data_IF_030863948772
#
_entry.id   IF_030863948772
#
_cell.length_a   1.000
_cell.length_b   1.000
_cell.length_c   1.000
_cell.angle_alpha   90.00
_cell.angle_beta   90.00
_cell.angle_gamma   90.00
#
_symmetry.space_group_name_H-M   'P 1'
#
loop_
_entity.id
_entity.type
_entity.pdbx_description
1 polymer ?
#
# COMPACT_ATOMS: atom_id res chain seq x y z
N UNK A 1 -35.15 13.80 -6.61
CA UNK A 1 -34.12 13.16 -5.04
C UNK A 1 -32.60 13.63 -5.60
N UNK A 2 -31.84 14.47 -5.05
CA UNK A 2 -30.69 14.94 -5.21
C UNK A 2 -29.69 13.61 -5.35
N UNK A 3 -29.19 14.03 -6.65
CA UNK A 3 -28.19 12.51 -6.84
C UNK A 3 -27.31 12.37 -6.02
N UNK A 4 -26.88 11.51 -5.23
CA UNK A 4 -26.14 11.56 -4.04
C UNK A 4 -24.32 11.33 -4.97
N UNK A 5 -23.43 11.62 -4.67
CA UNK A 5 -22.25 12.25 -5.13
C UNK A 5 -21.85 11.29 -4.03
N UNK A 6 -21.30 9.68 -4.53
CA UNK A 6 -20.48 9.43 -3.87
C UNK A 6 -18.74 8.84 -4.02
N UNK A 7 -18.09 9.07 -3.47
CA UNK A 7 -16.63 8.90 -3.29
C UNK A 7 -15.98 7.23 -2.57
N UNK A 8 -15.21 7.28 -2.80
CA UNK A 8 -14.52 5.93 -2.25
C UNK A 8 -13.20 6.32 -2.08
N UNK A 9 -12.34 5.96 -0.48
CA UNK A 9 -11.59 5.99 -0.05
C UNK A 9 -11.19 4.84 -0.09
N UNK A 10 -10.03 4.33 0.06
CA UNK A 10 -8.97 2.95 -0.08
C UNK A 10 -7.98 2.68 0.97
N UNK A 11 -7.88 2.11 2.05
CA UNK A 11 -6.78 2.04 3.17
C UNK A 11 -6.42 0.42 2.87
N UNK A 12 -5.30 0.73 1.63
CA UNK A 12 -4.62 -0.97 1.85
C UNK A 12 -3.30 -0.77 2.53
N UNK A 13 -3.33 -1.48 3.97
CA UNK A 13 -2.55 -1.17 4.71
C UNK A 13 -1.66 -2.63 5.19
N UNK A 14 -1.38 -3.03 6.11
CA UNK A 14 0.10 -4.22 6.20
C UNK A 14 -1.11 -5.32 6.54
N UNK A 15 -2.04 -4.95 7.22
CA UNK A 15 -2.84 -6.08 7.65
C UNK A 15 -3.93 -6.35 7.06
N UNK A 16 -4.55 -5.48 5.97
CA UNK A 16 -6.02 -5.28 5.32
C UNK A 16 -6.07 -4.29 4.72
N UNK A 17 -7.03 -4.81 3.92
CA UNK A 17 -7.54 -3.31 2.51
C UNK A 17 -9.11 -2.99 3.52
N UNK A 18 -9.04 -1.66 3.54
CA UNK A 18 -10.73 -1.40 3.73
C UNK A 18 -10.92 -0.36 2.79
N UNK A 19 -12.43 -0.60 2.74
CA UNK A 19 -13.16 0.47 1.54
C UNK A 19 -13.87 1.11 2.56
N UNK A 20 -13.90 2.53 2.17
CA UNK A 20 -15.06 3.37 2.79
C UNK A 20 -15.77 4.59 1.58
N UNK A 21 -17.17 4.45 1.35
CA UNK A 21 -17.81 5.01 0.68
C UNK A 21 -18.63 5.54 0.96
N UNK A 22 -18.58 7.39 0.99
CA UNK A 22 -19.18 8.52 1.63
C UNK A 22 -19.72 9.18 0.78
N UNK A 23 -20.99 10.25 1.27
CA UNK A 23 -21.14 11.22 0.89
C UNK A 23 -19.91 12.36 0.41
N UNK A 24 -19.96 12.64 -0.98
CA UNK A 24 -18.79 13.76 -1.12
C UNK A 24 -19.00 15.31 -0.61
N UNK A 25 -20.65 15.06 -0.48
CA UNK A 25 -21.24 16.45 -0.10
C UNK A 25 -20.93 16.76 1.46
N UNK A 26 -21.22 15.76 2.17
CA UNK A 26 -22.10 15.64 3.57
C UNK A 26 -20.66 14.73 4.21
N UNK A 27 -20.01 14.19 3.51
CA UNK A 27 -19.11 13.15 4.28
C UNK A 27 -19.58 11.77 5.16
N UNK A 28 -20.76 11.91 5.09
CA UNK A 28 -21.73 11.21 5.61
C UNK A 28 -21.02 9.51 5.15
N UNK A 29 -20.42 8.38 5.94
CA UNK A 29 -20.14 7.30 5.61
C UNK A 29 -21.62 6.70 5.10
N UNK A 30 -21.67 6.15 4.05
CA UNK A 30 -22.73 5.49 3.44
C UNK A 30 -22.62 3.95 3.23
N UNK A 31 -21.44 3.32 2.96
CA UNK A 31 -21.65 1.93 3.37
C UNK A 31 -19.98 1.78 3.68
N UNK A 32 -19.40 0.41 3.94
CA UNK A 32 -17.74 0.25 3.71
C UNK A 32 -17.63 -1.55 3.96
N UNK A 33 -16.84 -1.97 3.74
CA UNK A 33 -16.16 -2.86 3.46
C UNK A 33 -14.49 -3.62 3.82
N UNK A 34 -14.29 -4.47 3.74
CA UNK A 34 -12.84 -4.80 4.83
C UNK A 34 -12.52 -6.32 3.99
N UNK A 35 -10.73 -6.22 3.85
CA UNK A 35 -10.64 -7.95 3.84
C UNK A 35 -9.28 -7.83 4.32
N UNK A 36 -8.91 -8.86 4.63
CA UNK A 36 -7.15 -9.67 5.63
C UNK A 36 -6.42 -9.48 4.22
N UNK A 37 -5.22 -8.95 4.99
CA UNK A 37 -3.48 -9.51 4.21
C UNK A 37 -3.43 -10.46 4.81
N UNK A 38 -2.63 -11.55 4.37
CA UNK A 38 -1.52 -12.80 4.75
C UNK A 38 -0.70 -11.87 5.77
N UNK A 39 -0.62 -12.50 6.95
CA UNK A 39 0.31 -12.52 8.27
C UNK A 39 2.02 -12.49 7.36
N UNK A 40 2.76 -11.40 7.89
CA UNK A 40 4.34 -11.97 7.54
C UNK A 40 4.61 -10.67 7.32
N UNK A 41 6.44 -11.03 6.32
CA UNK A 41 6.95 -9.81 6.68
C UNK A 41 7.47 -9.58 5.21
N UNK A 42 6.75 -10.53 4.05
CA UNK A 42 6.39 -10.31 3.00
C UNK A 42 5.15 -11.06 2.15
N UNK A 43 5.21 -10.72 0.95
CA UNK A 43 3.79 -11.10 0.17
C UNK A 43 3.53 -10.79 -0.72
N UNK A 44 2.94 -11.65 -1.78
CA UNK A 44 2.65 -11.55 -3.36
C UNK A 44 1.89 -10.74 -3.23
N UNK A 45 2.06 -9.55 -4.17
CA UNK A 45 1.50 -8.48 -4.73
C UNK A 45 -0.25 -8.64 -5.12
N UNK A 46 -0.56 -9.77 -5.60
CA UNK A 46 -1.61 -10.32 -5.94
C UNK A 46 -2.86 -10.24 -4.98
N UNK A 47 -2.07 -10.30 -3.92
CA UNK A 47 -2.98 -10.46 -2.03
C UNK A 47 -3.64 -9.27 -2.23
N UNK A 48 -3.10 -8.32 -2.41
CA UNK A 48 -3.64 -7.15 -2.36
C UNK A 48 -4.75 -6.48 -3.17
N UNK A 49 -4.86 -6.96 -4.44
CA UNK A 49 -5.51 -6.59 -5.50
C UNK A 49 -6.69 -7.59 -4.90
N UNK A 50 -6.77 -8.59 -4.92
CA UNK A 50 -7.49 -9.83 -3.98
C UNK A 50 -8.37 -9.17 -2.82
N UNK A 51 -7.77 -8.66 -2.01
CA UNK A 51 -7.91 -7.77 -0.86
C UNK A 51 -9.01 -6.51 -1.18
N UNK A 52 -8.60 -5.83 -2.10
CA UNK A 52 -9.42 -5.10 -2.49
C UNK A 52 -11.01 -5.51 -3.15
N UNK A 53 -10.40 -6.24 -4.29
CA UNK A 53 -12.10 -6.45 -4.67
C UNK A 53 -12.58 -7.35 -3.78
N UNK A 54 -12.10 -7.94 -2.59
CA UNK A 54 -13.22 -8.58 -1.37
C UNK A 54 -13.79 -7.10 -0.97
N UNK A 55 -12.69 -6.27 -0.55
CA UNK A 55 -13.25 -4.89 0.25
C UNK A 55 -14.23 -4.25 -0.42
N UNK A 56 -14.77 -4.32 -1.52
CA UNK A 56 -15.23 -3.81 -2.56
C UNK A 56 -16.46 -4.64 -2.57
N UNK A 57 -16.34 -5.99 -3.03
CA UNK A 57 -17.13 -6.75 -2.75
C UNK A 57 -18.48 -6.16 -1.74
N UNK A 58 -17.46 -6.48 -0.61
CA UNK A 58 -18.16 -6.68 0.92
C UNK A 58 -18.61 -5.14 1.01
N UNK A 59 -18.44 -4.03 0.64
CA UNK A 59 -18.77 -2.52 0.81
C UNK A 59 -20.07 -2.56 -0.23
N UNK A 60 -20.32 -3.57 -0.96
CA UNK A 60 -21.52 -3.71 -1.74
C UNK A 60 -21.22 -3.24 -3.36
N UNK A 61 -19.95 -3.26 -3.50
CA UNK A 61 -19.74 -2.58 -4.96
C UNK A 61 -19.69 -0.59 -4.84
N UNK A 62 -18.70 -0.68 -6.48
CA UNK A 62 -18.56 0.50 -6.20
C UNK A 62 -19.91 1.32 -7.24
N UNK A 63 -20.80 0.73 -7.29
CA UNK A 63 -22.57 1.85 -8.14
C UNK A 63 -22.25 2.89 -7.52
N UNK A 64 -22.78 3.88 -8.00
CA UNK A 64 -22.54 5.30 -8.08
C UNK A 64 -21.43 6.09 -7.54
N UNK A 65 -19.97 5.54 -7.10
CA UNK A 65 -19.19 5.97 -6.84
C UNK A 65 -18.26 7.16 -7.99
N UNK A 66 -17.95 8.14 -7.87
CA UNK A 66 -17.95 8.90 -9.12
C UNK A 66 -16.06 9.25 -9.30
N UNK A 67 -15.35 8.91 -8.02
CA UNK A 67 -14.21 9.28 -7.58
C UNK A 67 -13.78 8.04 -6.38
N UNK A 68 -12.66 7.64 -6.72
CA UNK A 68 -11.84 6.53 -5.81
C UNK A 68 -10.22 7.41 -5.44
N UNK A 69 -9.71 7.38 -4.61
CA UNK A 69 -8.47 7.13 -3.88
C UNK A 69 -8.05 6.28 -3.56
N UNK A 70 -7.16 5.81 -3.25
CA UNK A 70 -6.17 5.13 -2.38
C UNK A 70 -4.81 5.74 -1.80
N UNK A 71 -4.52 5.07 -0.55
CA UNK A 71 -3.92 5.31 0.06
C UNK A 71 -3.05 3.63 0.65
N UNK A 72 -1.97 3.49 0.56
CA UNK A 72 -1.49 2.42 1.06
C UNK A 72 -0.27 2.26 1.84
N UNK A 73 0.57 0.87 2.50
CA UNK A 73 1.30 1.08 3.19
C UNK A 73 3.01 1.19 2.18
N UNK A 74 3.70 1.35 2.69
CA UNK A 74 5.22 2.61 1.98
C UNK A 74 5.88 1.80 2.20
N UNK A 75 7.22 1.96 1.28
CA UNK A 75 8.69 1.40 1.19
C UNK A 75 8.89 -0.17 0.77
N UNK A 76 7.66 -0.80 0.13
CA UNK A 76 7.24 -2.40 -0.23
C UNK A 76 7.41 -1.84 -1.26
N UNK A 77 8.78 -3.26 -1.99
CA UNK A 77 9.10 -2.73 -3.67
C UNK A 77 8.57 -4.01 -4.35
N UNK A 78 7.39 -3.62 -5.31
CA UNK A 78 6.82 -4.38 -6.30
C UNK A 78 7.68 -4.40 -7.37
N UNK A 79 8.09 -5.87 -7.52
CA UNK A 79 8.85 -5.98 -8.84
C UNK A 79 7.97 -6.89 -9.97
N UNK A 80 8.00 -6.50 -10.98
CA UNK A 80 7.24 -6.79 -12.45
C UNK A 80 8.20 -7.37 -13.54
N UNK A 81 7.69 -7.93 -14.24
CA UNK A 81 8.40 -7.72 -15.32
C UNK A 81 8.12 -7.37 -16.47
N UNK A 82 8.58 -7.07 -17.60
CA UNK A 82 7.93 -6.04 -18.79
C UNK A 82 6.45 -6.72 -19.62
N UNK A 83 5.71 -7.91 -18.83
CA UNK A 83 4.40 -8.46 -19.11
C UNK A 83 3.62 -7.74 -17.83
N UNK A 84 4.13 -6.85 -16.82
CA UNK A 84 3.35 -7.13 -15.71
C UNK A 84 3.31 -7.68 -14.79
N UNK A 85 3.34 -9.05 -15.29
CA UNK A 85 3.68 -10.37 -13.84
C UNK A 85 4.78 -10.13 -12.80
N UNK A 86 4.33 -10.28 -11.62
CA UNK A 86 5.12 -10.47 -10.72
C UNK A 86 6.57 -11.14 -10.33
N UNK A 87 7.23 -10.48 -10.57
CA UNK A 87 8.58 -11.29 -10.29
C UNK A 87 9.03 -12.44 -8.68
N UNK A 88 8.58 -11.35 -8.09
CA UNK A 88 8.75 -12.40 -6.33
C UNK A 88 7.52 -11.48 -5.51
N UNK A 89 7.52 -11.90 -4.50
CA UNK A 89 6.62 -11.44 -3.54
C UNK A 89 7.91 -10.45 -2.84
N UNK A 90 7.15 -9.08 -2.34
CA UNK A 90 7.35 -8.33 -2.05
C UNK A 90 7.91 -7.99 -0.26
N UNK A 91 8.56 -7.53 0.14
CA UNK A 91 9.42 -7.49 1.68
C UNK A 91 8.34 -6.25 1.73
N UNK A 92 8.03 -6.13 3.05
CA UNK A 92 6.99 -5.27 3.79
C UNK A 92 8.11 -4.44 4.38
N UNK A 93 7.52 -3.57 4.91
CA UNK A 93 8.64 -2.29 6.03
C UNK A 93 8.92 -3.39 7.17
N UNK A 94 8.48 -3.65 7.68
CA UNK A 94 8.67 -4.53 8.96
C UNK A 94 9.88 -5.80 8.57
N UNK A 95 10.38 -6.01 7.42
CA UNK A 95 10.94 -7.17 7.19
C UNK A 95 12.80 -6.45 7.29
N UNK A 96 13.55 -7.83 8.20
CA UNK A 96 14.61 -6.95 8.37
C UNK A 96 15.85 -7.33 7.89
N UNK A 97 15.58 -8.13 7.10
CA UNK A 97 16.78 -9.23 6.01
C UNK A 97 17.92 -8.12 5.49
N UNK A 98 17.18 -6.94 5.16
CA UNK A 98 17.90 -5.97 4.25
C UNK A 98 19.08 -5.28 5.20
N UNK A 99 19.12 -5.47 6.32
CA UNK A 99 19.80 -4.62 7.53
C UNK A 99 21.48 -4.31 7.53
N UNK A 100 21.84 -5.57 7.33
CA UNK A 100 23.57 -5.29 6.97
C UNK A 100 23.58 -4.97 5.59
N UNK A 101 22.60 -5.45 4.55
CA UNK A 101 23.06 -4.56 3.24
C UNK A 101 22.96 -3.15 3.36
N UNK A 102 21.87 -2.23 3.88
CA UNK A 102 21.25 -0.89 4.30
C UNK A 102 22.80 -0.54 5.20
N UNK A 103 23.49 -1.06 6.20
CA UNK A 103 24.74 -0.33 7.04
C UNK A 103 25.56 -0.68 6.21
N UNK A 104 25.93 -1.33 4.89
CA UNK A 104 27.30 -1.54 4.26
C UNK A 104 27.14 -0.76 3.10
N UNK A 105 26.04 -0.46 2.59
CA UNK A 105 25.75 0.69 1.64
C UNK A 105 25.71 1.90 1.90
N UNK A 106 25.57 2.71 3.12
CA UNK A 106 25.61 3.58 4.17
C UNK A 106 27.01 3.81 4.48
N UNK A 107 27.68 2.85 4.79
CA UNK A 107 29.41 2.94 4.84
C UNK A 107 30.00 3.43 3.66
N UNK A 108 29.51 2.80 2.59
CA UNK A 108 29.98 3.00 1.13
C UNK A 108 29.85 4.25 0.51
N UNK A 109 28.99 4.95 1.05
CA UNK A 109 28.41 6.24 0.97
C UNK A 109 29.13 7.18 1.11
N UNK A 110 29.65 7.18 1.83
CA UNK A 110 30.78 7.69 3.39
C UNK A 110 30.25 8.30 4.59
N UNK A 111 29.01 7.39 5.02
CA UNK A 111 28.68 7.29 6.53
C UNK A 111 27.18 7.96 6.78
N UNK A 112 25.95 7.86 7.52
CA UNK A 112 25.36 8.50 7.33
C UNK A 112 24.69 9.98 7.10
N UNK A 113 25.18 10.59 7.57
CA UNK A 113 25.14 12.14 7.15
C UNK A 113 25.35 12.19 5.85
N UNK A 114 26.57 11.67 5.24
CA UNK A 114 26.45 11.86 3.70
C UNK A 114 25.52 11.02 3.01
N UNK A 115 25.47 9.68 3.39
CA UNK A 115 24.20 9.00 2.66
C UNK A 115 23.02 9.87 2.67
N UNK A 116 22.79 11.14 4.11
CA UNK A 116 21.63 11.69 3.59
C UNK A 116 21.55 12.94 2.89
N UNK A 117 22.83 13.51 2.86
CA UNK A 117 22.95 14.91 1.86
C UNK A 117 22.65 13.61 0.57
N UNK A 118 23.15 12.75 -0.09
CA UNK A 118 23.02 12.69 -1.26
C UNK A 118 21.80 12.22 -1.60
N UNK A 119 20.72 10.86 -1.09
CA UNK A 119 19.78 10.60 -0.95
C UNK A 119 18.37 11.00 -0.41
N UNK A 120 18.79 11.96 0.52
CA UNK A 120 17.36 12.17 1.31
C UNK A 120 17.14 11.56 2.68
N UNK A 121 17.65 10.45 2.69
CA UNK A 121 17.90 10.00 4.02
C UNK A 121 18.83 8.69 4.49
N UNK A 122 18.81 8.10 5.85
CA UNK A 122 19.33 7.04 6.00
C UNK A 122 19.00 5.89 5.10
N UNK A 123 19.56 5.14 4.91
CA UNK A 123 19.56 3.66 4.38
C UNK A 123 19.30 2.98 5.42
N UNK A 124 17.68 2.24 5.74
CA UNK A 124 17.13 1.26 6.76
C UNK A 124 16.49 0.25 5.86
N UNK A 125 16.63 -0.49 7.04
CA UNK A 125 16.28 -1.99 6.12
C UNK A 125 14.98 -2.11 5.89
N UNK A 126 14.47 -2.43 4.64
CA UNK A 126 12.92 -2.64 4.03
C UNK A 126 12.67 -1.27 3.28
N UNK A 127 13.20 -0.11 3.29
CA UNK A 127 12.85 1.15 2.87
C UNK A 127 13.65 1.07 1.41
N UNK A 128 13.01 1.24 0.47
CA UNK A 128 13.25 0.80 -0.87
C UNK A 128 13.10 2.53 -1.22
#
# INVERSE_FOLDING_TARGET
MANRKLIAGVDSSTQSCKVVIRDGVTGELVREGRATHPDGTEVNPEHWVSALDTAIAAAGGLDGVEAISIGGQQHGMVALDKQGKVIRDALLWNDTRSADAATALNKELGGDAETAKQVGSVLVASFT
#
